data_IF_837620935257
#
_entry.id   IF_837620935257
#
_cell.length_a   1.000
_cell.length_b   1.000
_cell.length_c   1.000
_cell.angle_alpha   90.00
_cell.angle_beta   90.00
_cell.angle_gamma   90.00
#
_symmetry.space_group_name_H-M   'P 1'
#
loop_
_entity.id
_entity.type
_entity.pdbx_description
1 polymer ?
#
# COMPACT_ATOMS: atom_id res chain seq x y z
N UNK A 1 7.07 -17.93 25.71
CA UNK A 1 6.40 -16.28 25.57
C UNK A 1 5.44 -15.76 27.19
N UNK A 2 5.94 -14.81 27.15
CA UNK A 2 5.17 -14.12 28.63
C UNK A 2 3.84 -13.38 27.72
N UNK A 3 2.78 -13.55 28.58
CA UNK A 3 1.59 -12.99 28.49
C UNK A 3 1.73 -11.24 28.88
N UNK A 4 1.73 -10.19 28.04
CA UNK A 4 1.91 -8.48 28.32
C UNK A 4 0.17 -8.57 28.62
N UNK A 5 -0.16 -7.65 29.66
CA UNK A 5 -1.14 -7.14 30.38
C UNK A 5 -1.04 -5.46 29.65
N UNK A 6 -2.16 -4.84 29.27
CA UNK A 6 -2.65 -3.82 28.70
C UNK A 6 -3.92 -3.37 28.99
N UNK A 7 -4.16 -2.16 28.81
CA UNK A 7 -5.65 -1.60 28.75
C UNK A 7 -6.30 -1.26 27.89
N UNK A 8 -5.91 -0.91 27.12
CA UNK A 8 -5.38 -0.71 25.62
C UNK A 8 -4.72 -1.15 24.78
N UNK A 9 -4.63 -1.74 23.55
CA UNK A 9 -3.68 -2.35 22.31
C UNK A 9 -4.42 -1.52 21.00
N UNK A 10 -3.23 -0.87 20.15
CA UNK A 10 -3.00 -0.82 18.90
C UNK A 10 -2.90 -1.69 17.93
N UNK A 11 -3.14 -2.10 16.99
CA UNK A 11 -2.38 -2.78 16.18
C UNK A 11 -2.06 -2.22 14.68
N UNK A 12 -0.63 -2.18 14.61
CA UNK A 12 0.25 -1.53 13.38
C UNK A 12 0.56 -2.61 12.40
N UNK A 13 -0.38 -3.64 12.42
CA UNK A 13 0.28 -4.80 11.55
C UNK A 13 0.08 -4.54 10.11
N UNK A 14 0.08 -3.46 9.53
CA UNK A 14 0.16 -3.42 8.15
C UNK A 14 -0.61 -4.56 7.10
N UNK A 15 -0.13 -5.14 5.75
CA UNK A 15 -0.58 -5.83 5.32
C UNK A 15 -1.26 -7.37 6.22
N UNK A 16 -0.84 -7.23 7.34
CA UNK A 16 -1.54 -8.35 8.32
C UNK A 16 -3.02 -7.72 9.27
N UNK A 17 -2.85 -6.60 9.04
CA UNK A 17 -4.06 -5.63 10.05
C UNK A 17 -5.43 -6.70 10.29
N UNK A 18 -6.07 -7.14 8.99
CA UNK A 18 -6.87 -7.76 9.17
C UNK A 18 -6.97 -9.24 9.91
N UNK A 19 -5.90 -10.09 9.89
CA UNK A 19 -5.30 -11.15 10.66
C UNK A 19 -5.22 -10.75 11.94
N UNK A 20 -5.06 -9.71 12.31
CA UNK A 20 -4.59 -8.84 14.03
C UNK A 20 -6.40 -8.80 14.42
N UNK A 21 -6.74 -8.24 13.31
CA UNK A 21 -8.15 -8.07 13.80
C UNK A 21 -9.15 -9.32 14.50
N UNK A 22 -8.77 -10.23 13.37
CA UNK A 22 -9.20 -11.45 13.32
C UNK A 22 -8.57 -12.39 14.95
N UNK A 23 -7.48 -11.93 15.24
CA UNK A 23 -6.88 -12.49 16.53
C UNK A 23 -7.71 -11.81 17.64
N UNK A 24 -7.58 -10.31 17.92
CA UNK A 24 -8.44 -9.87 18.65
C UNK A 24 -10.03 -9.82 18.97
N UNK A 25 -10.68 -10.63 17.94
CA UNK A 25 -11.77 -10.92 18.72
C UNK A 25 -13.13 -9.90 17.33
N UNK A 26 -12.22 -9.18 16.52
CA UNK A 26 -12.96 -8.06 15.52
C UNK A 26 -13.31 -8.82 14.25
N UNK A 27 -14.18 -8.86 14.13
CA UNK A 27 -14.53 -8.72 12.37
C UNK A 27 -13.59 -8.88 10.87
N UNK A 28 -13.76 -10.35 10.52
CA UNK A 28 -12.92 -9.80 9.67
C UNK A 28 -12.68 -9.25 7.87
N UNK A 29 -13.81 -8.37 8.18
CA UNK A 29 -13.84 -7.08 7.21
C UNK A 29 -13.62 -5.67 7.70
N UNK A 30 -12.91 -5.40 6.99
CA UNK A 30 -12.43 -5.34 5.43
C UNK A 30 -11.41 -6.27 5.62
N UNK A 31 -11.35 -7.08 4.57
CA UNK A 31 -10.31 -8.13 4.16
C UNK A 31 -9.21 -7.32 3.35
N UNK A 32 -8.05 -7.50 3.66
CA UNK A 32 -6.69 -6.57 2.80
C UNK A 32 -6.49 -7.57 1.97
N UNK A 33 -6.71 -7.07 0.60
CA UNK A 33 -6.00 -7.56 -0.99
C UNK A 33 -4.75 -7.13 -1.15
N UNK A 34 -3.75 -7.99 -0.66
CA UNK A 34 -2.02 -7.29 -1.30
C UNK A 34 -2.15 -7.10 -2.46
N UNK A 35 -1.43 -5.86 -3.56
CA UNK A 35 -1.23 -5.49 -4.37
C UNK A 35 -0.07 -5.40 -4.32
N UNK A 36 1.24 -6.02 -5.42
CA UNK A 36 2.36 -5.76 -5.45
C UNK A 36 2.31 -5.03 -6.74
N UNK A 37 3.40 -3.53 -6.26
CA UNK A 37 4.11 -3.02 -7.78
C UNK A 37 5.30 -3.03 -7.64
N UNK A 38 6.06 -2.70 -9.04
CA UNK A 38 7.61 -2.34 -9.20
C UNK A 38 7.86 -0.86 -9.45
N UNK A 39 9.26 -1.29 -9.10
CA UNK A 39 9.48 0.42 -9.33
C UNK A 39 10.82 0.29 -10.21
N UNK A 40 11.23 0.87 -11.56
CA UNK A 40 12.20 1.01 -12.12
C UNK A 40 13.21 2.16 -11.69
N UNK A 41 14.56 2.45 -12.00
CA UNK A 41 15.07 3.69 -11.64
C UNK A 41 15.84 4.24 -12.87
N UNK A 42 15.64 5.36 -13.20
CA UNK A 42 15.86 6.13 -14.12
C UNK A 42 17.89 5.50 -14.08
N UNK A 43 18.12 5.84 -15.08
CA UNK A 43 19.88 6.05 -15.30
C UNK A 43 20.26 7.18 -15.16
N UNK A 44 21.22 7.13 -14.04
CA UNK A 44 21.98 8.09 -13.45
C UNK A 44 22.24 9.76 -14.13
N UNK A 45 22.53 9.74 -15.77
CA UNK A 45 22.67 10.19 -16.66
C UNK A 45 21.12 10.97 -17.17
N UNK A 46 20.66 10.60 -17.24
CA UNK A 46 18.50 10.95 -17.24
C UNK A 46 18.14 11.67 -16.01
N UNK A 47 18.43 11.32 -15.29
CA UNK A 47 17.69 12.06 -13.91
C UNK A 47 17.38 13.49 -14.04
N UNK A 48 18.07 14.18 -14.73
CA UNK A 48 17.88 15.98 -15.09
C UNK A 48 16.84 16.06 -15.46
N UNK A 49 16.46 15.47 -16.11
CA UNK A 49 15.10 15.49 -17.18
C UNK A 49 13.86 15.37 -16.44
N UNK A 50 13.53 14.68 -15.45
CA UNK A 50 12.58 14.96 -14.44
C UNK A 50 12.65 15.43 -13.02
N UNK A 51 13.11 16.61 -13.14
CA UNK A 51 13.41 17.58 -11.97
C UNK A 51 12.16 17.80 -10.83
N UNK A 52 11.28 17.11 -10.55
CA UNK A 52 10.15 16.66 -10.41
C UNK A 52 8.85 15.53 -10.06
N UNK A 53 7.57 15.18 -9.12
CA UNK A 53 7.22 14.40 -9.40
C UNK A 53 6.14 15.05 -10.56
N UNK A 54 6.23 13.92 -11.28
CA UNK A 54 5.06 13.57 -12.45
C UNK A 54 3.88 12.85 -12.12
N UNK A 55 2.88 13.19 -11.94
CA UNK A 55 1.62 12.30 -11.72
C UNK A 55 0.75 12.32 -12.92
N UNK A 56 0.14 11.32 -13.65
CA UNK A 56 -0.56 11.25 -14.69
C UNK A 56 -1.97 11.88 -14.71
N UNK A 57 -2.69 12.74 -15.37
CA UNK A 57 -4.12 12.78 -15.03
C UNK A 57 -5.29 12.39 -15.92
N UNK A 58 -6.03 11.89 -14.93
CA UNK A 58 -6.43 10.45 -15.97
C UNK A 58 -8.05 11.51 -16.53
N UNK A 59 -7.73 11.14 -17.97
CA UNK A 59 -8.83 11.73 -18.91
C UNK A 59 -9.75 10.78 -18.87
N UNK A 60 -11.50 11.27 -19.75
CA UNK A 60 -12.52 10.64 -19.11
C UNK A 60 -12.70 8.95 -20.37
N UNK A 61 -12.15 9.38 -21.41
CA UNK A 61 -11.35 8.40 -22.36
C UNK A 61 -10.82 7.75 -22.70
N UNK A 62 -10.53 6.91 -21.92
CA UNK A 62 -9.44 6.02 -22.22
C UNK A 62 -9.45 4.42 -21.66
N UNK A 63 -9.43 4.11 -22.99
CA UNK A 63 -9.61 2.72 -22.64
C UNK A 63 -8.83 1.60 -21.59
N UNK A 64 -9.10 0.71 -20.96
CA UNK A 64 -8.35 -0.26 -20.14
C UNK A 64 -7.79 -1.03 -20.78
N UNK A 65 -6.24 -0.30 -20.09
CA UNK A 65 -4.78 -1.51 -20.63
C UNK A 65 -3.98 -0.01 -21.11
N UNK A 66 -3.85 1.04 -21.38
CA UNK A 66 -3.23 2.42 -22.39
C UNK A 66 -2.50 2.70 -21.42
N UNK A 67 -1.26 3.26 -21.35
CA UNK A 67 -0.68 3.41 -20.63
C UNK A 67 0.04 4.86 -21.47
N UNK A 68 -0.85 6.17 -20.75
CA UNK A 68 0.10 7.43 -21.31
C UNK A 68 1.42 7.44 -20.59
#
# INVERSE_FOLDING_TARGET
>A
MRPERARFVITCGGLHADRLAALSGCGPEPRLVPVRGEYLLLRPEKAHLVPTNIYPVRVADHPPGTCT
#
